data_IF_826134289293
#
_entry.id   IF_826134289293
#
_cell.length_a   1.000
_cell.length_b   1.000
_cell.length_c   1.000
_cell.angle_alpha   90.00
_cell.angle_beta   90.00
_cell.angle_gamma   90.00
#
_symmetry.space_group_name_H-M   'P 1'
#
loop_
_entity.id
_entity.type
_entity.pdbx_description
1 polymer ?
#
# COMPACT_ATOMS: atom_id res chain seq x y z
N UNK A 1 -50.85 46.92 -6.75
CA UNK A 1 -49.97 45.54 -5.96
C UNK A 1 -48.48 45.52 -6.69
N UNK A 2 -46.98 44.92 -6.19
CA UNK A 2 -46.45 45.23 -6.62
C UNK A 2 -45.95 43.61 -6.95
N UNK A 3 -44.98 43.76 -8.34
CA UNK A 3 -44.35 42.30 -8.65
C UNK A 3 -43.19 42.39 -8.06
N UNK A 4 -42.30 40.96 -8.02
CA UNK A 4 -40.80 40.72 -7.74
C UNK A 4 -40.75 40.13 -6.58
N UNK A 5 -40.42 39.07 -6.84
CA UNK A 5 -39.57 38.15 -5.75
C UNK A 5 -39.52 36.44 -5.90
N UNK A 6 -38.93 36.29 -7.31
CA UNK A 6 -38.45 34.71 -7.67
C UNK A 6 -37.09 34.90 -7.72
N UNK A 7 -36.60 35.30 -8.84
CA UNK A 7 -35.32 35.21 -9.55
C UNK A 7 -33.65 34.98 -8.89
N UNK A 8 -34.14 36.05 -7.00
CA UNK A 8 -32.58 35.72 -6.99
C UNK A 8 -32.18 34.35 -6.09
N UNK A 9 -32.97 33.42 -6.29
CA UNK A 9 -33.23 31.83 -5.25
C UNK A 9 -32.07 31.17 -5.94
N UNK A 10 -32.65 31.04 -7.65
CA UNK A 10 -31.75 30.44 -8.62
C UNK A 10 -30.24 31.33 -9.32
N UNK A 11 -30.06 31.95 -9.04
CA UNK A 11 -29.03 32.88 -9.06
C UNK A 11 -28.02 32.34 -7.42
N UNK A 12 -28.44 32.64 -6.70
CA UNK A 12 -27.85 32.05 -5.30
C UNK A 12 -27.17 30.57 -5.60
N UNK A 13 -28.01 29.67 -6.06
CA UNK A 13 -27.59 28.04 -6.12
C UNK A 13 -26.76 27.93 -7.03
N UNK A 14 -27.07 28.72 -8.83
CA UNK A 14 -25.62 28.67 -9.50
C UNK A 14 -24.33 29.24 -9.24
N UNK A 15 -24.25 30.57 -8.32
CA UNK A 15 -23.31 31.08 -7.84
C UNK A 15 -22.47 29.95 -6.57
N UNK A 16 -23.46 28.97 -5.54
CA UNK A 16 -22.78 28.69 -5.06
C UNK A 16 -22.51 27.21 -5.05
N UNK A 17 -22.76 27.33 -6.59
CA UNK A 17 -22.07 25.40 -7.30
C UNK A 17 -20.99 26.29 -7.73
N UNK A 18 -20.77 27.41 -8.10
CA UNK A 18 -19.40 27.99 -9.25
C UNK A 18 -18.69 28.09 -8.07
N UNK A 19 -18.70 28.34 -7.06
CA UNK A 19 -18.26 28.97 -5.45
C UNK A 19 -17.50 27.46 -5.42
N UNK A 20 -18.76 26.53 -4.93
CA UNK A 20 -18.23 25.41 -4.66
C UNK A 20 -16.96 24.76 -5.42
N UNK A 21 -17.39 24.06 -6.83
CA UNK A 21 -16.20 24.20 -7.68
C UNK A 21 -14.60 24.95 -7.91
N UNK A 22 -14.58 26.52 -7.62
CA UNK A 22 -13.61 26.91 -7.86
C UNK A 22 -12.87 26.61 -6.78
N UNK A 23 -13.53 26.59 -5.03
CA UNK A 23 -12.99 26.11 -3.71
C UNK A 23 -12.21 24.75 -4.00
N UNK A 24 -13.11 23.68 -4.73
CA UNK A 24 -12.82 22.58 -4.79
C UNK A 24 -11.93 22.06 -5.69
N UNK A 25 -11.48 23.05 -7.10
CA UNK A 25 -10.55 23.12 -7.96
C UNK A 25 -9.14 23.52 -6.71
N UNK A 26 -9.17 24.76 -6.55
CA UNK A 26 -7.85 25.05 -6.06
C UNK A 26 -7.11 24.10 -4.81
N UNK A 27 -8.32 23.84 -4.04
CA UNK A 27 -8.22 23.01 -3.03
C UNK A 27 -7.73 22.03 -3.69
N UNK A 28 -7.60 20.84 -4.72
CA UNK A 28 -7.28 19.85 -5.79
C UNK A 28 -5.87 20.21 -5.94
N UNK A 29 -5.58 21.34 -6.66
CA UNK A 29 -4.62 21.80 -6.80
C UNK A 29 -3.68 22.13 -5.74
N UNK A 30 -4.13 22.82 -4.62
CA UNK A 30 -2.95 23.10 -3.58
C UNK A 30 -2.19 21.61 -3.02
N UNK A 31 -3.43 20.77 -3.03
CA UNK A 31 -3.17 19.16 -2.39
C UNK A 31 -2.55 18.81 -3.94
N UNK A 32 -2.77 18.48 -5.11
CA UNK A 32 -1.61 17.84 -6.41
C UNK A 32 -0.03 18.91 -5.59
N UNK A 33 -0.02 20.12 -5.63
CA UNK A 33 1.17 20.59 -5.46
C UNK A 33 1.90 20.03 -4.03
N UNK A 34 1.50 19.27 -3.09
CA UNK A 34 2.04 18.98 -1.83
C UNK A 34 1.91 17.59 -2.04
N UNK A 35 1.62 16.62 -2.92
CA UNK A 35 1.97 15.88 -3.21
C UNK A 35 3.58 15.42 -4.12
N UNK A 36 4.32 14.79 -3.55
CA UNK A 36 5.84 13.98 -4.06
C UNK A 36 5.46 12.63 -4.61
N UNK A 37 5.17 12.82 -5.70
CA UNK A 37 5.42 11.40 -6.47
C UNK A 37 6.54 10.69 -6.52
N UNK A 38 6.87 9.06 -6.60
CA UNK A 38 7.63 7.94 -6.44
C UNK A 38 7.20 7.21 -7.85
N UNK A 39 8.30 7.12 -8.40
CA UNK A 39 7.97 5.63 -9.62
C UNK A 39 8.89 4.61 -9.32
N UNK A 40 9.01 3.31 -9.24
CA UNK A 40 9.85 2.36 -9.57
C UNK A 40 9.44 1.40 -11.06
N UNK A 41 10.24 1.28 -11.56
CA UNK A 41 9.96 0.07 -12.78
C UNK A 41 11.24 -0.86 -12.67
N UNK A 42 10.91 -2.42 -12.61
CA UNK A 42 12.18 -3.20 -12.23
C UNK A 42 11.53 -4.48 -13.10
N UNK A 43 12.00 -4.74 -13.92
CA UNK A 43 12.02 -5.68 -14.84
C UNK A 43 12.98 -7.11 -14.31
N UNK A 44 12.88 -7.95 -13.96
CA UNK A 44 13.09 -9.19 -13.51
C UNK A 44 13.31 -10.37 -14.73
N UNK A 45 14.20 -11.07 -14.32
CA UNK A 45 14.28 -12.31 -15.68
C UNK A 45 14.27 -13.29 -14.42
N UNK A 46 13.58 -14.18 -14.11
CA UNK A 46 13.33 -15.96 -13.22
C UNK A 46 13.85 -16.88 -14.52
N UNK A 47 14.26 -17.86 -13.90
CA UNK A 47 14.48 -19.49 -14.39
C UNK A 47 14.51 -20.24 -13.24
N UNK A 48 13.88 -21.12 -13.72
CA UNK A 48 13.82 -22.37 -12.67
C UNK A 48 13.53 -23.75 -13.39
N UNK A 49 14.47 -25.01 -12.99
CA UNK A 49 14.82 -25.80 -13.37
C UNK A 49 13.18 -26.90 -13.03
N UNK A 50 13.03 -27.61 -13.95
CA UNK A 50 11.89 -28.78 -13.49
C UNK A 50 12.29 -30.11 -12.39
N UNK A 51 13.65 -30.22 -12.05
CA UNK A 51 14.14 -30.31 -10.93
C UNK A 51 14.04 -29.83 -9.65
N UNK A 52 14.17 -29.13 -9.83
CA UNK A 52 13.67 -27.86 -8.56
C UNK A 52 12.05 -28.26 -7.86
N UNK A 53 10.86 -28.09 -8.80
CA UNK A 53 9.67 -27.98 -8.75
C UNK A 53 8.87 -30.16 -8.82
N UNK A 54 8.61 -30.38 -8.00
CA UNK A 54 7.88 -31.51 -7.61
C UNK A 54 6.80 -31.82 -8.68
N UNK A 55 6.92 -32.40 -9.72
CA UNK A 55 6.04 -33.00 -10.50
C UNK A 55 6.22 -32.04 -12.22
N UNK A 56 6.74 -31.47 -12.21
CA UNK A 56 7.32 -30.59 -13.34
C UNK A 56 8.36 -31.27 -14.70
N UNK A 57 7.42 -31.06 -15.37
CA UNK A 57 7.98 -31.69 -16.68
C UNK A 57 9.02 -30.54 -17.51
N UNK A 58 9.23 -29.63 -17.47
CA UNK A 58 9.77 -28.44 -18.15
C UNK A 58 9.85 -27.67 -17.19
N UNK A 59 11.28 -27.07 -17.85
CA UNK A 59 11.97 -26.27 -16.74
C UNK A 59 11.02 -24.45 -17.36
N UNK A 60 10.64 -23.55 -16.03
CA UNK A 60 10.12 -22.08 -16.45
C UNK A 60 11.20 -21.52 -16.81
N UNK A 61 10.50 -20.37 -17.11
CA UNK A 61 11.15 -18.63 -17.51
C UNK A 61 9.89 -18.01 -17.76
N UNK A 62 9.99 -16.66 -16.73
CA UNK A 62 9.39 -15.47 -16.10
C UNK A 62 10.18 -14.30 -16.84
N UNK A 63 9.77 -13.40 -17.69
CA UNK A 63 10.65 -11.97 -17.72
C UNK A 63 9.15 -11.26 -17.09
N UNK A 64 9.32 -10.86 -15.64
CA UNK A 64 8.36 -10.42 -14.78
C UNK A 64 8.46 -8.50 -14.69
N UNK A 65 7.39 -8.12 -14.72
CA UNK A 65 8.16 -6.05 -14.81
C UNK A 65 7.22 -6.04 -13.59
N UNK A 66 7.59 -5.29 -12.79
CA UNK A 66 7.03 -4.54 -11.29
C UNK A 66 6.69 -3.12 -11.47
N UNK A 67 5.92 -2.13 -11.63
CA UNK A 67 5.55 -1.42 -11.91
C UNK A 67 5.27 -0.55 -10.34
N UNK A 68 5.60 0.10 -9.49
CA UNK A 68 5.28 1.13 -8.19
C UNK A 68 5.22 2.18 -8.56
N UNK A 69 4.00 3.12 -8.36
CA UNK A 69 3.35 4.35 -8.13
C UNK A 69 3.27 4.48 -6.64
N UNK A 70 4.25 5.47 -6.24
CA UNK A 70 3.97 5.77 -4.91
C UNK A 70 3.27 7.85 -4.83
N UNK A 71 3.12 8.26 -3.47
CA UNK A 71 2.99 9.41 -3.69
C UNK A 71 3.05 10.29 -1.99
N UNK A 72 4.13 10.75 -1.28
CA UNK A 72 3.79 11.17 0.46
C UNK A 72 3.17 12.51 -0.57
N UNK A 73 2.25 12.55 0.64
CA UNK A 73 1.49 13.50 1.08
C UNK A 73 1.77 14.14 2.60
N UNK A 74 2.59 15.35 2.67
CA UNK A 74 3.33 16.22 4.14
C UNK A 74 2.40 16.86 4.30
N UNK A 75 1.06 17.42 4.10
CA UNK A 75 0.46 17.95 5.15
C UNK A 75 -1.00 17.59 4.44
N UNK A 76 -1.75 17.36 5.85
CA UNK A 76 -3.47 16.65 5.29
C UNK A 76 -4.28 17.35 6.26
N UNK A 77 -5.09 17.96 5.40
CA UNK A 77 -6.59 18.78 6.19
C UNK A 77 -5.53 19.74 6.58
N UNK A 78 -4.43 20.33 6.60
CA UNK A 78 -3.88 21.83 7.21
C UNK A 78 -3.48 21.25 8.11
N UNK A 79 -3.54 20.10 8.86
CA UNK A 79 -2.80 19.56 9.97
C UNK A 79 -1.10 19.60 9.87
N UNK A 80 -0.20 20.08 10.67
CA UNK A 80 0.93 20.17 10.88
C UNK A 80 1.17 18.93 11.10
N UNK A 81 2.65 18.13 11.02
CA UNK A 81 3.31 17.16 11.49
C UNK A 81 2.49 15.84 10.80
N UNK A 82 1.42 15.36 10.38
CA UNK A 82 0.48 14.71 9.83
C UNK A 82 0.79 14.08 8.42
N UNK A 83 1.44 13.37 8.05
CA UNK A 83 1.89 12.88 7.11
C UNK A 83 1.17 11.46 6.08
N UNK A 84 0.91 11.47 5.55
CA UNK A 84 0.21 10.27 4.19
C UNK A 84 1.36 9.43 3.33
N UNK A 85 1.08 8.40 3.09
CA UNK A 85 1.97 7.68 2.05
C UNK A 85 0.78 6.65 1.56
N UNK A 86 0.65 6.66 -0.21
CA UNK A 86 -0.23 5.64 -1.02
C UNK A 86 0.86 5.07 -1.75
N UNK A 87 0.63 3.63 -2.03
CA UNK A 87 1.52 3.44 -3.23
C UNK A 87 1.20 1.92 -3.89
N UNK A 88 0.68 2.19 -5.18
CA UNK A 88 0.19 0.91 -5.99
C UNK A 88 1.57 0.05 -6.49
N UNK A 89 1.18 -1.48 -6.47
CA UNK A 89 2.37 -2.24 -7.03
C UNK A 89 1.49 -2.86 -8.02
N UNK A 90 2.00 -2.93 -9.18
CA UNK A 90 1.49 -3.94 -10.55
C UNK A 90 2.23 -4.40 -10.84
N UNK A 91 2.42 -5.91 -11.28
CA UNK A 91 3.00 -6.63 -11.58
C UNK A 91 2.68 -7.35 -12.86
N UNK A 92 3.26 -7.41 -13.88
CA UNK A 92 2.79 -8.18 -15.10
C UNK A 92 3.95 -8.96 -15.61
N UNK A 93 3.58 -9.57 -16.62
CA UNK A 93 4.21 -10.36 -17.68
C UNK A 93 4.83 -9.85 -18.97
N UNK A 94 5.99 -9.12 -19.25
CA UNK A 94 6.42 -8.42 -20.55
C UNK A 94 6.79 -9.47 -21.82
N UNK A 95 6.81 -10.93 -21.42
CA UNK A 95 6.97 -12.48 -22.17
C UNK A 95 6.21 -13.33 -21.77
N UNK A 96 5.52 -14.24 -23.48
CA UNK A 96 5.01 -14.96 -22.59
C UNK A 96 5.26 -16.23 -21.23
N UNK A 97 4.41 -16.58 -20.77
CA UNK A 97 4.82 -17.55 -19.49
C UNK A 97 5.15 -18.57 -19.37
N UNK A 98 6.25 -19.42 -19.36
CA UNK A 98 6.28 -20.88 -18.95
C UNK A 98 6.22 -21.12 -17.63
N UNK A 99 5.35 -20.66 -16.98
CA UNK A 99 5.53 -21.46 -15.53
C UNK A 99 4.09 -21.37 -14.59
N UNK A 100 4.32 -22.53 -13.95
CA UNK A 100 2.91 -23.15 -13.05
C UNK A 100 2.43 -22.09 -11.94
N UNK A 101 1.79 -20.64 -12.26
CA UNK A 101 1.03 -20.45 -11.17
C UNK A 101 -0.47 -19.97 -11.97
N UNK A 102 -1.19 -20.94 -11.28
CA UNK A 102 -2.76 -21.01 -12.04
C UNK A 102 -3.11 -21.64 -12.70
N UNK A 103 -1.96 -22.04 -13.89
CA UNK A 103 -2.31 -22.83 -15.22
C UNK A 103 -1.25 -24.32 -15.21
N UNK A 104 -1.51 -25.16 -15.81
CA UNK A 104 -0.98 -26.53 -15.68
C UNK A 104 0.58 -26.86 -15.47
N UNK A 105 -0.02 -28.22 -14.53
CA UNK A 105 1.47 -28.56 -13.35
C UNK A 105 2.75 -28.99 -14.85
N UNK A 106 2.83 -28.32 -15.75
CA UNK A 106 3.66 -29.03 -17.33
C UNK A 106 5.11 -28.26 -16.40
N UNK A 107 5.48 -26.83 -15.99
CA UNK A 107 6.23 -26.26 -15.98
C UNK A 107 6.90 -25.85 -14.44
N UNK A 108 7.89 -25.64 -14.17
CA UNK A 108 8.54 -25.66 -12.89
C UNK A 108 7.36 -24.24 -11.72
N UNK A 109 8.32 -23.98 -10.61
CA UNK A 109 7.22 -22.88 -9.96
C UNK A 109 8.22 -22.18 -10.09
N UNK A 110 7.16 -20.36 -10.73
CA UNK A 110 7.96 -18.92 -10.28
C UNK A 110 6.66 -18.66 -9.91
N UNK A 111 7.01 -18.22 -8.65
CA UNK A 111 5.74 -17.26 -7.28
C UNK A 111 6.02 -15.71 -7.38
N UNK A 112 5.60 -15.41 -8.02
CA UNK A 112 5.39 -14.14 -8.53
C UNK A 112 4.22 -13.87 -9.58
N UNK A 113 3.33 -13.73 -9.35
CA UNK A 113 2.31 -13.47 -10.44
C UNK A 113 1.51 -12.41 -10.87
N UNK A 114 1.44 -12.37 -12.02
CA UNK A 114 0.80 -11.21 -12.40
C UNK A 114 -0.46 -10.51 -11.32
N UNK A 115 -0.57 -9.75 -10.73
CA UNK A 115 -1.24 -8.99 -9.26
C UNK A 115 -1.29 -7.82 -9.60
N UNK A 116 -2.07 -6.52 -9.41
CA UNK A 116 -2.07 -5.45 -8.73
C UNK A 116 -2.64 -5.03 -7.76
N UNK A 117 -1.86 -4.10 -6.65
CA UNK A 117 -2.32 -3.98 -5.41
C UNK A 117 -1.98 -2.84 -4.69
N UNK A 118 -2.58 -2.52 -4.10
CA UNK A 118 -2.30 -1.06 -3.23
C UNK A 118 -1.36 -1.72 -2.08
N UNK A 119 -0.64 -1.64 -2.09
CA UNK A 119 1.08 -1.92 -0.87
C UNK A 119 1.10 -1.35 0.03
N UNK A 120 0.96 0.11 -0.10
CA UNK A 120 0.81 1.15 1.30
C UNK A 120 -0.12 1.87 1.37
N UNK A 121 -0.72 2.21 2.45
CA UNK A 121 -1.78 3.20 2.72
C UNK A 121 -1.60 3.67 4.30
N UNK A 122 -1.09 4.80 4.54
CA UNK A 122 -0.60 4.89 6.22
C UNK A 122 -0.70 6.41 6.13
N UNK A 123 -1.01 6.23 7.20
CA UNK A 123 -0.88 7.99 7.88
C UNK A 123 0.29 7.84 8.98
N UNK A 124 1.13 8.95 9.11
CA UNK A 124 2.29 9.30 10.40
C UNK A 124 2.28 10.53 10.95
N UNK A 125 1.87 10.70 11.96
CA UNK A 125 2.27 12.00 13.40
C UNK A 125 3.33 11.82 14.09
N UNK A 126 4.35 12.38 13.62
CA UNK A 126 5.33 12.78 14.58
C UNK A 126 5.28 14.31 14.97
N UNK A 127 5.77 14.19 15.92
CA UNK A 127 6.02 15.32 16.98
C UNK A 127 7.36 14.96 17.72
N UNK A 128 8.44 16.05 18.12
CA UNK A 128 9.54 15.50 18.44
C UNK A 128 10.22 14.14 17.92
N UNK A 129 10.68 13.51 18.77
CA UNK A 129 11.44 12.05 17.83
C UNK A 129 10.29 10.96 18.17
N UNK A 130 9.28 11.28 18.61
CA UNK A 130 7.63 10.13 18.67
C UNK A 130 7.22 10.31 17.15
N UNK A 131 7.22 8.83 16.99
CA UNK A 131 6.36 8.81 15.60
C UNK A 131 5.18 8.01 15.52
N UNK A 132 3.53 8.51 15.35
CA UNK A 132 2.63 7.22 15.61
C UNK A 132 2.35 6.89 13.73
N UNK A 133 2.69 5.73 14.02
CA UNK A 133 1.96 5.24 12.40
C UNK A 133 0.73 4.20 12.41
N UNK A 134 -0.13 4.68 11.54
CA UNK A 134 -1.31 4.40 11.22
C UNK A 134 -1.89 3.57 9.76
N UNK A 135 -2.06 2.16 9.58
CA UNK A 135 -3.04 1.35 8.40
C UNK A 135 -2.00 0.67 7.63
N UNK A 136 -1.86 0.55 6.55
CA UNK A 136 -0.74 -0.67 5.09
C UNK A 136 0.50 0.25 4.92
N UNK A 137 1.69 -0.73 5.58
CA UNK A 137 3.04 -0.70 5.31
C UNK A 137 3.75 -1.62 5.24
N UNK A 138 5.07 -1.34 4.63
CA UNK A 138 5.91 -2.84 4.76
C UNK A 138 6.77 -2.60 6.11
N UNK A 139 6.65 -3.94 6.82
CA UNK A 139 7.73 -3.70 8.03
C UNK A 139 8.71 -4.61 8.22
N UNK A 140 9.85 -4.21 8.19
CA UNK A 140 10.77 -4.80 8.49
C UNK A 140 11.48 -5.12 9.76
N UNK A 141 11.75 -5.61 10.67
CA UNK A 141 12.18 -5.83 11.88
C UNK A 141 13.31 -6.67 12.43
N UNK A 142 14.33 -5.80 13.33
CA UNK A 142 15.49 -7.06 13.05
C UNK A 142 16.55 -7.37 12.10
N UNK A 143 16.73 -6.49 11.43
CA UNK A 143 17.25 -6.83 9.95
C UNK A 143 16.43 -8.13 9.22
N UNK A 144 15.07 -7.86 9.35
CA UNK A 144 14.27 -8.80 8.51
C UNK A 144 14.19 -10.67 9.13
N UNK A 145 15.07 -10.32 10.20
CA UNK A 145 15.56 -11.87 11.24
C UNK A 145 13.99 -12.77 11.69
N UNK A 146 13.05 -11.30 12.27
CA UNK A 146 11.86 -11.77 12.74
C UNK A 146 10.35 -11.47 11.78
N UNK A 147 10.31 -10.37 11.44
CA UNK A 147 9.30 -9.66 10.38
C UNK A 147 9.85 -9.34 8.81
N UNK A 148 9.97 -9.78 7.71
CA UNK A 148 10.54 -8.76 6.38
C UNK A 148 9.21 -8.94 5.83
N UNK A 149 9.15 -7.90 4.91
CA UNK A 149 8.50 -7.75 3.47
C UNK A 149 8.40 -8.45 2.72
N UNK A 150 9.67 -9.51 2.44
CA UNK A 150 10.06 -10.32 1.07
C UNK A 150 10.24 -9.57 0.25
N UNK A 151 11.05 -8.20 0.29
CA UNK A 151 10.57 -7.46 -1.47
C UNK A 151 11.92 -7.99 -2.49
N UNK A 152 12.63 -9.59 -1.61
CA UNK A 152 12.63 -10.01 -3.11
C UNK A 152 11.80 -10.40 -3.94
N UNK A 153 10.13 -10.61 -3.47
CA UNK A 153 9.51 -11.34 -4.32
C UNK A 153 9.20 -9.52 -5.31
N UNK A 154 8.22 -9.99 -6.37
CA UNK A 154 7.88 -8.75 -7.47
C UNK A 154 6.20 -8.00 -6.85
N UNK A 155 6.14 -8.38 -5.89
CA UNK A 155 4.85 -8.19 -4.94
C UNK A 155 5.35 -8.16 -3.49
N UNK A 156 5.37 -7.11 -2.80
CA UNK A 156 6.19 -6.98 -1.51
C UNK A 156 4.76 -7.55 -0.54
N UNK A 157 5.31 -8.55 0.66
CA UNK A 157 4.30 -8.62 1.91
C UNK A 157 3.60 -6.93 2.45
N UNK A 158 3.01 -7.00 2.89
CA UNK A 158 3.15 -5.77 3.15
C UNK A 158 1.62 -5.95 4.70
N UNK A 159 1.78 -5.36 5.96
CA UNK A 159 0.82 -5.39 7.31
C UNK A 159 0.19 -4.27 7.62
N UNK A 160 -0.93 -4.42 7.82
CA UNK A 160 -1.46 -3.62 8.51
C UNK A 160 -0.75 -3.45 9.95
N UNK A 161 -0.68 -2.02 10.30
CA UNK A 161 -0.23 -1.78 11.54
C UNK A 161 -0.72 -0.39 12.13
N UNK A 162 -0.75 -0.40 13.55
CA UNK A 162 -0.67 0.78 14.65
C UNK A 162 0.53 0.49 15.61
N UNK A 163 1.22 1.49 15.49
CA UNK A 163 2.83 2.04 15.80
C UNK A 163 3.29 3.01 16.27
N UNK A 164 3.82 2.76 17.58
CA UNK A 164 4.69 3.83 18.26
C UNK A 164 5.90 3.70 18.17
N UNK A 165 6.70 4.33 17.41
CA UNK A 165 8.33 4.55 17.51
C UNK A 165 8.55 6.03 18.20
N UNK A 166 9.39 5.84 18.90
CA UNK A 166 10.40 6.79 20.16
C UNK A 166 11.73 6.95 20.28
N UNK A 167 12.33 7.80 20.48
CA UNK A 167 13.87 7.94 20.82
C UNK A 167 14.04 9.32 21.81
N UNK A 168 12.80 9.67 22.21
CA UNK A 168 12.87 10.86 23.46
C UNK A 168 13.95 10.63 24.15
N UNK A 169 14.26 9.20 25.32
CA UNK A 169 14.71 8.71 26.10
C UNK A 169 15.95 8.80 25.64
N UNK A 170 17.00 9.48 25.67
CA UNK A 170 18.61 9.40 25.33
C UNK A 170 19.14 7.29 25.50
N UNK A 171 19.70 7.40 24.61
CA UNK A 171 20.36 5.53 24.60
C UNK A 171 18.94 4.60 24.56
N UNK A 172 17.75 4.93 24.39
CA UNK A 172 16.82 4.40 23.87
C UNK A 172 15.82 4.52 22.62
N UNK A 173 16.07 3.49 22.12
CA UNK A 173 15.29 3.10 21.20
C UNK A 173 13.99 2.42 20.97
N UNK A 174 12.79 3.03 21.13
CA UNK A 174 11.54 2.01 21.53
C UNK A 174 10.55 1.98 20.61
N UNK A 175 10.36 0.76 19.85
CA UNK A 175 9.08 0.57 19.06
C UNK A 175 8.31 -0.31 19.50
N UNK A 176 7.12 0.09 19.69
CA UNK A 176 5.72 -0.92 20.00
C UNK A 176 4.71 -1.12 18.98
N UNK A 177 4.26 -1.72 18.42
CA UNK A 177 3.55 -2.07 17.03
C UNK A 177 2.69 -3.25 17.46
N UNK A 178 1.56 -2.90 16.84
CA UNK A 178 0.42 -4.08 16.79
C UNK A 178 -0.15 -4.36 15.30
N UNK A 179 0.06 -5.66 15.21
CA UNK A 179 -0.26 -6.16 13.62
C UNK A 179 -1.68 -6.30 13.64
N UNK A 180 -2.14 -6.13 12.71
CA UNK A 180 -3.96 -6.41 12.58
C UNK A 180 -3.94 -6.99 11.26
N UNK A 181 -3.31 -6.61 10.48
CA UNK A 181 -3.55 -7.66 9.01
C UNK A 181 -1.75 -8.17 8.26
N UNK A 182 -1.69 -8.81 7.11
CA UNK A 182 -0.93 -9.46 6.80
C UNK A 182 -1.48 -9.71 5.54
N UNK A 183 -0.69 -8.94 4.20
CA UNK A 183 -1.26 -9.44 2.68
C UNK A 183 0.47 -9.91 2.59
N UNK A 184 -0.22 -11.16 1.89
CA UNK A 184 0.82 -12.23 1.38
C UNK A 184 1.20 -11.43 -0.03
N UNK A 185 2.40 -11.65 -0.67
CA UNK A 185 3.17 -11.21 -1.85
C UNK A 185 2.12 -11.65 -2.90
N UNK A 186 1.54 -12.94 -2.83
CA UNK A 186 0.75 -13.11 -4.01
C UNK A 186 -0.83 -12.74 -3.70
N UNK A 187 -1.25 -12.43 -2.88
CA UNK A 187 -2.81 -12.17 -2.41
C UNK A 187 -2.87 -10.42 -3.48
N UNK A 188 -4.23 -10.69 -4.15
CA UNK A 188 -4.51 -9.59 -4.95
C UNK A 188 -5.95 -9.40 -4.47
N UNK A 189 -5.43 -7.53 -3.89
CA UNK A 189 -6.65 -6.72 -3.06
C UNK A 189 -6.96 -5.76 -4.10
N UNK A 190 -7.29 -5.26 -5.10
CA UNK A 190 -7.79 -4.65 -5.71
C UNK A 190 -8.54 -5.10 -7.03
N UNK A 191 -9.00 -6.11 -7.27
CA UNK A 191 -9.23 -6.76 -8.48
C UNK A 191 -10.69 -7.22 -7.83
N UNK A 192 -11.89 -6.74 -8.17
CA UNK A 192 -13.22 -7.71 -8.30
C UNK A 192 -13.79 -7.55 -9.08
N UNK A 193 -14.68 -9.05 -9.41
CA UNK A 193 -15.33 -9.66 -10.57
C UNK A 193 -16.60 -9.48 -10.48
N UNK A 194 -17.57 -8.46 -11.40
CA UNK A 194 -18.42 -8.58 -11.12
C UNK A 194 -19.19 -9.24 -12.78
N UNK A 195 -19.87 -10.18 -12.98
CA UNK A 195 -20.23 -10.53 -14.03
C UNK A 195 -19.31 -10.49 -15.21
N UNK A 196 -18.24 -12.03 -14.70
CA UNK A 196 -16.49 -11.92 -15.40
C UNK A 196 -16.32 -10.22 -16.33
N UNK A 197 -16.56 -9.68 -15.33
CA UNK A 197 -15.86 -8.14 -15.79
C UNK A 197 -14.73 -7.78 -14.87
N UNK A 198 -13.25 -7.52 -14.80
CA UNK A 198 -12.31 -7.48 -13.65
C UNK A 198 -12.54 -5.82 -13.70
N UNK A 199 -12.41 -5.44 -12.65
CA UNK A 199 -12.71 -4.40 -12.35
C UNK A 199 -11.79 -3.77 -10.73
N UNK A 200 -11.08 -2.64 -10.47
CA UNK A 200 -10.52 -2.01 -9.21
C UNK A 200 -11.73 -1.98 -8.57
N UNK A 201 -11.26 -2.58 -7.53
CA UNK A 201 -12.05 -2.26 -5.86
C UNK A 201 -11.63 -1.86 -5.14
N UNK A 202 -11.25 -0.80 -4.56
CA UNK A 202 -10.78 0.08 -4.30
C UNK A 202 -11.49 -0.45 -2.34
N UNK A 203 -12.61 -1.20 -2.38
CA UNK A 203 -13.33 -1.29 -1.17
C UNK A 203 -13.16 -2.62 -0.57
N UNK A 204 -12.47 -3.49 -0.93
CA UNK A 204 -11.63 -4.54 -0.91
C UNK A 204 -9.75 -4.35 -0.23
N UNK A 205 -9.30 -3.24 -0.03
CA UNK A 205 -8.36 -2.44 0.42
C UNK A 205 -8.39 -2.41 1.88
N UNK A 206 -9.89 -2.84 2.50
CA UNK A 206 -9.83 -2.49 3.90
C UNK A 206 -11.11 -3.84 4.82
N UNK A 207 -10.39 -5.06 4.54
CA UNK A 207 -10.58 -6.58 5.34
C UNK A 207 -10.06 -6.41 6.57
N UNK A 208 -10.28 -5.37 7.47
CA UNK A 208 -9.98 -5.24 8.69
C UNK A 208 -10.70 -6.37 9.51
N UNK A 209 -10.41 -7.80 9.27
CA UNK A 209 -10.73 -8.92 10.56
C UNK A 209 -10.09 -8.68 11.69
N UNK A 210 -11.05 -8.00 12.06
CA UNK A 210 -10.85 -7.64 14.13
C UNK A 210 -10.77 -9.07 14.31
N UNK A 211 -10.94 -10.40 13.94
CA UNK A 211 -11.56 -11.63 14.33
C UNK A 211 -10.43 -12.04 15.74
N UNK A 212 -10.67 -11.92 17.21
CA UNK A 212 -9.73 -11.92 18.22
C UNK A 212 -8.85 -13.40 18.43
N UNK A 213 -9.35 -14.33 17.31
CA UNK A 213 -8.93 -15.89 17.15
C UNK A 213 -7.33 -15.33 16.07
N UNK A 214 -7.12 -14.68 15.81
CA UNK A 214 -6.19 -13.91 14.91
C UNK A 214 -5.70 -12.74 16.04
N UNK A 215 -4.69 -13.61 16.89
CA UNK A 215 -3.57 -12.83 17.58
C UNK A 215 -3.34 -11.71 17.46
N UNK A 216 -3.69 -10.43 17.76
CA UNK A 216 -2.44 -9.00 17.22
C UNK A 216 -0.67 -9.51 17.58
N UNK A 217 -0.14 -9.61 16.82
CA UNK A 217 1.10 -9.58 16.93
C UNK A 217 1.92 -8.16 17.76
N UNK A 218 2.27 -8.34 18.77
CA UNK A 218 2.58 -7.31 19.64
C UNK A 218 4.08 -7.53 19.93
N UNK A 219 5.03 -6.17 18.75
CA UNK A 219 5.90 -6.47 18.54
C UNK A 219 6.92 -5.00 19.57
N UNK A 220 7.69 -5.85 20.45
CA UNK A 220 8.26 -4.58 21.44
C UNK A 220 9.96 -5.00 20.96
N UNK A 221 10.20 -3.61 20.23
CA UNK A 221 11.50 -3.26 20.29
C UNK A 221 12.33 -2.39 20.41
N UNK A 222 13.32 -2.73 21.41
CA UNK A 222 14.23 -2.15 22.10
C UNK A 222 15.58 -2.36 22.19
N UNK A 223 16.45 -1.14 21.39
CA UNK A 223 17.84 -1.04 20.81
C UNK A 223 18.09 0.02 22.25
N UNK A 224 19.14 -1.09 23.20
CA UNK A 224 19.55 0.09 24.08
C UNK A 224 21.27 0.38 23.62
N UNK A 225 21.19 1.07 23.77
CA UNK A 225 23.16 1.67 23.72
C UNK A 225 23.49 1.91 24.82
N UNK A 226 24.10 1.07 25.61
CA UNK A 226 25.26 0.67 26.62
C UNK A 226 26.65 0.01 26.32
N UNK A 227 26.82 0.57 25.75
CA UNK A 227 28.55 0.52 25.83
C UNK A 227 29.34 1.54 26.15
N UNK A 228 29.99 1.39 27.18
CA UNK A 228 30.92 2.78 27.73
C UNK A 228 32.09 2.94 26.83
#
# INVERSE_FOLDING_TARGET
MRKVKSLMAAGLLTVAAAGIYNDAKAEIQTFIGELKPELEIRPRFDWTSKNATSGAIEDATALTTRIRLGAHIDKIFNIPLLKAYLELNDVSDLIDKKRTYGETNQYAFIADPSITRLTEAKVSYTWGKTTLLFGRTRVNLDDQRFISDANWRQTPQTFGVLALHTKEIPNLDLLMAMIYERKWWARNDLVGTMNNKKFVDFTRTSSLDWSPDKAPLVALHIKGGLFY
#
